data_IF_934367468439
#
_entry.id   IF_934367468439
#
_cell.length_a   1.000
_cell.length_b   1.000
_cell.length_c   1.000
_cell.angle_alpha   90.00
_cell.angle_beta   90.00
_cell.angle_gamma   90.00
#
_symmetry.space_group_name_H-M   'P 1'
#
loop_
_entity.id
_entity.type
_entity.pdbx_description
1 polymer ?
#
# COMPACT_ATOMS: atom_id res chain seq x y z
N UNK A 1 -2.41 30.82 5.66
CA UNK A 1 -3.30 29.54 4.85
C UNK A 1 -3.75 28.35 5.84
N UNK A 2 -4.97 28.39 6.53
CA UNK A 2 -5.33 26.98 6.80
C UNK A 2 -4.89 25.82 6.67
N UNK A 3 -4.19 25.21 7.60
CA UNK A 3 -3.41 23.29 7.22
C UNK A 3 -4.76 22.51 6.99
N UNK A 4 -5.72 22.94 8.06
CA UNK A 4 -6.95 21.60 7.71
C UNK A 4 -8.27 22.36 6.88
N UNK A 5 -8.71 21.68 6.28
CA UNK A 5 -10.23 20.92 6.04
C UNK A 5 -10.99 20.46 6.98
N UNK A 6 -11.58 21.26 7.37
CA UNK A 6 -12.88 20.62 8.98
C UNK A 6 -11.76 20.02 9.41
N UNK A 7 -11.75 19.01 10.23
CA UNK A 7 -11.33 18.28 11.27
C UNK A 7 -9.90 17.49 10.81
N UNK A 8 -9.54 17.41 9.15
CA UNK A 8 -8.72 16.83 8.55
C UNK A 8 -7.60 17.15 8.02
N UNK A 9 -6.00 17.40 8.05
CA UNK A 9 -5.52 17.82 7.26
C UNK A 9 -5.44 18.06 5.52
N UNK A 10 -5.37 18.66 4.88
CA UNK A 10 -5.65 18.80 3.54
C UNK A 10 -4.43 17.73 2.71
N UNK A 11 -5.16 17.31 1.92
CA UNK A 11 -4.67 15.87 1.05
C UNK A 11 -3.13 16.35 0.77
N UNK A 12 -3.10 17.18 0.27
CA UNK A 12 -1.49 17.48 -0.28
C UNK A 12 -0.27 18.18 0.82
N UNK A 13 -0.68 18.36 2.38
CA UNK A 13 0.10 18.31 3.30
C UNK A 13 0.26 17.02 3.43
N UNK A 14 -0.53 15.90 3.35
CA UNK A 14 -0.72 14.68 4.31
C UNK A 14 -0.32 13.91 2.76
N UNK A 15 0.33 14.30 1.44
CA UNK A 15 0.76 13.71 0.72
C UNK A 15 2.61 13.89 0.87
N UNK A 16 2.62 15.06 0.64
CA UNK A 16 4.07 15.41 1.52
C UNK A 16 4.99 14.47 2.58
N UNK A 17 4.08 14.52 3.34
CA UNK A 17 4.06 13.53 4.90
C UNK A 17 3.88 12.10 4.60
N UNK A 18 3.61 11.73 3.11
CA UNK A 18 4.04 10.05 2.57
C UNK A 18 5.12 10.14 2.18
N UNK A 19 5.85 11.45 1.83
CA UNK A 19 6.85 11.05 1.30
C UNK A 19 8.16 11.41 2.16
N UNK A 20 8.29 12.68 2.78
CA UNK A 20 9.55 12.91 3.85
C UNK A 20 9.43 11.59 4.70
N UNK A 21 8.47 10.79 5.34
CA UNK A 21 8.86 9.55 6.56
C UNK A 21 9.57 8.78 5.61
N UNK A 22 9.11 8.20 4.04
CA UNK A 22 9.69 6.96 3.49
C UNK A 22 11.35 7.86 3.52
N UNK A 23 11.42 8.45 3.02
CA UNK A 23 12.89 9.46 2.44
C UNK A 23 14.20 9.24 3.94
N UNK A 24 13.08 9.18 5.15
CA UNK A 24 14.20 8.62 6.30
C UNK A 24 13.99 10.06 7.38
N UNK A 25 12.75 11.13 7.39
CA UNK A 25 12.91 12.04 8.01
C UNK A 25 12.27 11.95 8.87
N UNK A 26 12.42 12.16 10.35
CA UNK A 26 11.75 11.81 11.68
C UNK A 26 10.50 12.29 11.90
N UNK A 27 9.54 11.03 11.96
CA UNK A 27 8.33 11.79 12.19
C UNK A 27 7.72 13.07 12.79
N UNK A 28 8.44 13.28 13.85
CA UNK A 28 8.27 14.10 15.17
C UNK A 28 9.00 15.35 14.59
N UNK A 29 9.40 15.68 13.23
CA UNK A 29 9.65 16.75 12.49
C UNK A 29 8.79 17.22 11.03
N UNK A 30 8.23 16.05 10.83
CA UNK A 30 7.83 16.07 9.33
C UNK A 30 6.58 17.49 9.41
N UNK A 31 6.17 17.93 10.74
CA UNK A 31 5.60 18.40 10.74
C UNK A 31 5.86 20.10 10.68
N UNK A 32 7.01 20.15 11.58
CA UNK A 32 7.75 21.47 11.23
C UNK A 32 8.39 21.68 10.23
N UNK A 33 8.67 20.81 9.40
CA UNK A 33 9.62 20.86 8.36
C UNK A 33 8.67 21.02 7.14
N UNK A 34 7.37 20.35 7.18
CA UNK A 34 6.48 20.98 5.95
C UNK A 34 6.12 22.25 6.03
N UNK A 35 5.82 22.93 7.39
CA UNK A 35 5.39 24.63 7.79
C UNK A 35 7.13 25.44 7.55
N UNK A 36 7.87 25.05 7.28
CA UNK A 36 9.21 25.59 7.32
C UNK A 36 9.29 25.50 5.87
N UNK A 37 9.25 24.39 4.47
CA UNK A 37 8.95 24.29 3.11
C UNK A 37 7.69 25.42 3.04
N UNK A 38 6.40 25.32 3.64
CA UNK A 38 5.32 26.18 3.46
C UNK A 38 5.99 28.10 3.46
N UNK A 39 6.65 28.02 4.34
CA UNK A 39 6.69 29.67 4.79
C UNK A 39 7.74 29.77 3.54
N UNK A 40 8.85 29.03 2.49
CA UNK A 40 9.55 29.15 1.83
C UNK A 40 9.04 29.82 0.76
N UNK A 41 8.28 29.05 0.09
CA UNK A 41 7.17 29.55 -0.97
C UNK A 41 5.94 30.32 -0.45
N UNK A 42 6.35 31.46 0.59
CA UNK A 42 5.40 32.62 0.71
C UNK A 42 4.07 31.94 1.68
N UNK A 43 4.29 30.78 1.90
CA UNK A 43 2.40 30.29 2.19
C UNK A 43 3.04 29.81 4.37
N UNK A 44 1.88 31.06 5.00
CA UNK A 44 2.60 30.64 6.41
C UNK A 44 1.14 29.52 6.79
N UNK A 45 1.51 28.27 7.41
CA UNK A 45 0.71 27.23 7.40
C UNK A 45 0.32 27.80 9.29
N UNK A 46 -1.03 27.57 9.47
CA UNK A 46 -1.77 28.35 11.00
C UNK A 46 -1.49 27.07 12.00
N UNK A 47 -0.64 25.97 11.33
CA UNK A 47 -0.25 24.57 12.78
C UNK A 47 0.47 23.38 11.38
N UNK A 48 1.30 22.75 12.74
CA UNK A 48 2.16 21.90 11.80
C UNK A 48 1.24 20.70 12.75
N UNK A 49 1.78 19.36 11.99
CA UNK A 49 1.41 17.79 12.08
C UNK A 49 1.57 17.31 13.34
N UNK A 50 1.22 17.17 14.31
CA UNK A 50 1.74 16.31 15.40
C UNK A 50 2.82 14.81 15.19
N UNK A 51 3.63 14.11 15.85
CA UNK A 51 3.99 13.08 15.47
C UNK A 51 3.19 11.86 15.06
N UNK A 52 1.67 12.15 16.06
CA UNK A 52 0.74 10.54 16.31
C UNK A 52 -0.26 11.11 14.71
N UNK A 53 -0.21 12.44 13.86
CA UNK A 53 -1.02 12.66 13.13
C UNK A 53 -0.05 12.19 11.98
N UNK A 54 1.05 12.25 11.44
CA UNK A 54 2.00 12.16 10.99
C UNK A 54 1.86 10.53 10.82
N UNK A 55 2.62 9.63 11.76
CA UNK A 55 2.47 8.34 11.71
C UNK A 55 0.87 7.50 11.24
N UNK A 56 -0.49 8.09 11.92
CA UNK A 56 -1.90 7.97 10.91
C UNK A 56 -1.94 8.33 9.34
N UNK A 57 -1.10 9.40 9.41
CA UNK A 57 -1.20 9.62 7.25
C UNK A 57 -0.44 8.40 6.99
N UNK A 58 0.28 7.89 7.75
CA UNK A 58 1.20 7.24 6.97
C UNK A 58 0.55 5.70 7.03
N UNK A 59 -0.10 4.89 8.15
CA UNK A 59 -0.86 3.83 8.22
C UNK A 59 -1.94 4.13 7.22
N UNK A 60 -2.67 5.39 6.92
CA UNK A 60 -3.99 5.12 6.25
C UNK A 60 -3.59 5.28 4.76
N UNK A 61 -2.12 5.59 4.27
CA UNK A 61 -1.63 5.19 3.07
C UNK A 61 -1.51 4.05 2.80
N UNK A 62 -1.04 3.14 3.57
CA UNK A 62 -1.10 1.86 3.73
C UNK A 62 -2.05 1.28 3.59
N UNK A 63 -3.00 1.54 4.71
CA UNK A 63 -4.58 0.90 4.15
C UNK A 63 -5.14 0.98 2.65
N UNK A 64 -5.06 2.33 2.25
CA UNK A 64 -5.63 2.71 0.70
C UNK A 64 -4.80 1.65 -0.01
N UNK A 65 -3.46 1.47 0.17
CA UNK A 65 -2.44 0.88 -0.89
C UNK A 65 -3.30 -1.04 -0.64
N UNK A 66 -3.61 -1.55 0.41
CA UNK A 66 -4.19 -2.79 0.13
C UNK A 66 -5.55 -2.81 -0.26
N UNK A 67 -6.53 -1.62 0.34
CA UNK A 67 -7.80 -1.41 -0.91
C UNK A 67 -7.86 -1.62 -2.24
N UNK A 68 -6.66 -0.78 -2.60
CA UNK A 68 -6.34 -0.68 -4.16
C UNK A 68 -5.84 -2.03 -4.75
N UNK A 69 -4.87 -2.93 -3.75
CA UNK A 69 -4.19 -4.20 -4.13
C UNK A 69 -5.63 -4.93 -4.10
N UNK A 70 -6.34 -5.01 -3.18
CA UNK A 70 -7.55 -5.83 -3.28
C UNK A 70 -8.96 -5.71 -4.83
N UNK A 71 -8.57 -4.53 -4.99
CA UNK A 71 -9.48 -3.90 -6.01
C UNK A 71 -8.73 -4.68 -7.77
N UNK A 72 -7.41 -4.36 -7.84
CA UNK A 72 -6.86 -4.68 -8.73
C UNK A 72 -6.88 -6.17 -8.62
N UNK A 73 -6.33 -7.11 -7.24
CA UNK A 73 -6.99 -8.63 -7.58
C UNK A 73 -8.15 -9.30 -7.94
N UNK A 74 -9.17 -8.31 -7.50
CA UNK A 74 -10.76 -8.58 -7.95
C UNK A 74 -10.86 -8.28 -9.27
N UNK A 75 -10.07 -7.55 -10.43
CA UNK A 75 -10.79 -7.43 -11.59
C UNK A 75 -9.34 -7.33 -12.94
N UNK A 76 -8.49 -7.88 -12.03
CA UNK A 76 -7.48 -8.45 -12.87
C UNK A 76 -7.95 -10.07 -13.23
N UNK A 77 -7.22 -10.38 -14.71
CA UNK A 77 -8.01 -12.14 -15.30
C UNK A 77 -6.78 -12.64 -14.84
N UNK A 78 -5.63 -12.73 -14.28
CA UNK A 78 -4.33 -13.82 -13.87
C UNK A 78 -3.70 -12.35 -13.09
N UNK A 79 -2.83 -13.18 -12.51
CA UNK A 79 -1.83 -12.65 -11.46
C UNK A 79 -0.40 -14.23 -11.12
N UNK A 80 0.29 -13.31 -11.32
CA UNK A 80 1.47 -14.28 -11.27
C UNK A 80 2.01 -13.06 -9.68
N UNK A 81 3.27 -14.00 -8.94
CA UNK A 81 3.75 -13.49 -7.66
C UNK A 81 5.27 -13.61 -7.67
N UNK A 82 5.93 -13.02 -7.32
CA UNK A 82 7.56 -13.66 -6.64
C UNK A 82 7.60 -12.79 -5.47
N UNK A 83 8.88 -13.27 -4.98
CA UNK A 83 9.64 -13.30 -3.53
C UNK A 83 10.98 -12.86 -3.60
N UNK A 84 11.09 -11.88 -3.13
CA UNK A 84 13.03 -11.73 -2.88
C UNK A 84 13.45 -11.87 -1.33
N UNK A 85 14.28 -12.95 -0.87
CA UNK A 85 14.69 -12.66 0.58
C UNK A 85 15.91 -12.43 0.63
N UNK A 86 16.58 -11.48 1.67
CA UNK A 86 17.75 -11.58 2.19
C UNK A 86 17.67 -11.36 3.70
N UNK A 87 18.69 -11.92 4.34
CA UNK A 87 18.87 -12.03 5.99
C UNK A 87 19.96 -10.83 5.94
N UNK A 88 19.35 -10.47 7.12
CA UNK A 88 20.42 -9.44 8.15
C UNK A 88 20.13 -9.86 9.34
N UNK A 89 21.13 -10.02 10.24
CA UNK A 89 21.41 -10.46 11.66
C UNK A 89 20.59 -11.56 11.95
N UNK A 90 20.80 -12.57 11.42
CA UNK A 90 19.85 -13.97 11.64
C UNK A 90 18.09 -13.33 11.63
N UNK A 91 17.61 -12.79 10.88
CA UNK A 91 15.99 -12.38 10.51
C UNK A 91 16.44 -12.25 9.40
N UNK A 92 15.37 -12.75 8.45
CA UNK A 92 14.96 -12.88 7.23
C UNK A 92 14.08 -11.76 7.07
N UNK A 93 14.57 -11.10 5.51
CA UNK A 93 13.05 -9.99 4.85
C UNK A 93 12.69 -10.82 3.81
N UNK A 94 11.03 -10.90 3.39
CA UNK A 94 11.33 -11.31 2.34
C UNK A 94 10.57 -10.22 1.85
N UNK A 95 10.46 -9.63 0.98
CA UNK A 95 9.91 -9.13 -0.12
C UNK A 95 8.72 -9.55 -1.40
N UNK A 96 7.50 -8.93 -1.19
CA UNK A 96 6.22 -9.71 -1.80
C UNK A 96 6.23 -8.53 -3.08
N UNK A 97 5.83 -9.21 -3.97
CA UNK A 97 5.74 -8.83 -5.70
C UNK A 97 4.41 -9.39 -6.24
N UNK A 98 3.46 -8.84 -6.55
CA UNK A 98 2.33 -9.20 -7.41
C UNK A 98 2.33 -8.43 -8.50
N UNK A 99 2.10 -9.20 -9.86
CA UNK A 99 2.71 -8.82 -11.06
C UNK A 99 1.08 -9.40 -11.84
N UNK A 100 0.63 -7.99 -12.20
CA UNK A 100 -0.81 -8.01 -12.86
C UNK A 100 -1.41 -7.16 -13.56
N UNK A 101 -2.33 -6.92 -14.81
CA UNK A 101 -2.54 -6.19 -15.35
C UNK A 101 -3.83 -5.40 -14.24
N UNK A 102 -3.42 -4.31 -13.84
CA UNK A 102 -4.73 -3.33 -12.89
C UNK A 102 -5.91 -2.76 -14.03
N UNK A 103 -7.28 -2.45 -13.61
CA UNK A 103 -7.60 -1.86 -14.31
C UNK A 103 -7.43 -0.41 -14.24
N UNK A 104 -8.02 -0.26 -15.57
CA UNK A 104 -7.54 1.23 -15.78
C UNK A 104 -8.92 1.92 -16.43
N UNK A 105 -9.25 3.04 -16.16
CA UNK A 105 -10.21 4.23 -16.60
C UNK A 105 -9.89 4.60 -17.66
N UNK A 106 -10.75 4.40 -18.55
CA UNK A 106 -10.46 5.00 -20.33
C UNK A 106 -11.05 6.38 -20.51
N UNK A 107 -10.57 7.50 -21.13
CA UNK A 107 -11.34 8.86 -21.62
C UNK A 107 -12.56 8.54 -21.50
N UNK A 108 -13.32 7.73 -22.10
CA UNK A 108 -14.75 7.53 -22.08
C UNK A 108 -15.63 7.06 -21.04
N UNK A 109 -14.70 6.70 -20.05
CA UNK A 109 -14.86 6.09 -18.77
C UNK A 109 -15.23 5.25 -18.58
N UNK A 110 -14.95 4.24 -19.69
CA UNK A 110 -14.71 2.76 -19.50
C UNK A 110 -13.52 1.79 -18.84
N UNK A 111 -14.28 0.74 -17.71
CA UNK A 111 -12.61 -0.05 -17.21
C UNK A 111 -12.22 -1.04 -18.26
N UNK A 112 -10.90 -0.96 -18.47
CA UNK A 112 -10.02 -1.99 -19.39
C UNK A 112 -9.12 -2.33 -18.40
N UNK A 113 -9.16 -3.16 -18.88
CA UNK A 113 -7.33 -3.88 -17.81
C UNK A 113 -5.93 -2.99 -18.72
N UNK A 114 -5.01 -3.08 -18.10
CA UNK A 114 -3.74 -1.98 -18.48
C UNK A 114 -3.10 -2.96 -19.46
N UNK A 115 -2.11 -2.78 -20.49
CA UNK A 115 -2.32 -3.33 -21.68
C UNK A 115 -0.65 -4.21 -21.26
N UNK A 116 0.20 -3.31 -20.45
CA UNK A 116 1.33 -4.39 -19.90
C UNK A 116 0.80 -4.76 -18.14
N UNK A 117 1.77 -5.86 -17.82
CA UNK A 117 1.59 -5.87 -16.82
C UNK A 117 2.46 -4.81 -15.74
N UNK A 118 1.79 -4.65 -14.35
CA UNK A 118 2.47 -3.52 -13.19
C UNK A 118 3.04 -4.93 -11.87
N UNK A 119 4.18 -4.43 -11.64
CA UNK A 119 4.53 -5.17 -10.47
C UNK A 119 4.04 -3.95 -9.24
N UNK A 120 2.90 -4.20 -8.35
CA UNK A 120 2.51 -4.06 -6.61
C UNK A 120 3.54 -4.60 -5.77
N UNK A 121 3.82 -4.17 -5.04
CA UNK A 121 4.66 -4.70 -4.00
C UNK A 121 3.49 -4.63 -2.75
N UNK A 122 3.50 -5.97 -2.59
CA UNK A 122 2.72 -6.19 -1.12
C UNK A 122 3.12 -6.04 0.18
N UNK A 123 4.87 -5.85 0.43
CA UNK A 123 5.13 -5.57 1.49
C UNK A 123 6.28 -6.30 1.92
N UNK A 124 7.07 -6.36 2.78
CA UNK A 124 7.93 -6.73 3.48
C UNK A 124 7.76 -7.38 4.78
N UNK A 125 7.96 -9.07 4.47
CA UNK A 125 7.71 -10.10 6.16
C UNK A 125 9.20 -10.20 6.50
N UNK A 126 9.30 -10.56 7.95
CA UNK A 126 10.41 -10.85 8.52
C UNK A 126 10.08 -12.00 8.97
N UNK A 127 11.04 -13.26 8.63
CA UNK A 127 10.60 -14.69 9.42
C UNK A 127 12.02 -14.89 10.01
N UNK A 128 11.91 -15.79 10.74
CA UNK A 128 13.09 -16.47 11.47
C UNK A 128 13.61 -18.13 10.65
N UNK A 129 12.20 -18.35 10.43
CA UNK A 129 12.71 -19.41 9.88
C UNK A 129 12.17 -19.19 8.15
N UNK A 130 12.85 -20.57 7.05
CA UNK A 130 13.02 -20.25 5.60
C UNK A 130 12.19 -21.14 5.31
N UNK A 131 11.82 -22.35 6.27
CA UNK A 131 10.92 -23.44 5.70
C UNK A 131 9.38 -22.72 4.42
N UNK A 132 9.55 -24.34 3.65
CA UNK A 132 8.59 -24.05 2.71
C UNK A 132 6.93 -23.25 3.40
N UNK A 133 6.67 -24.20 4.67
CA UNK A 133 5.57 -23.81 4.71
C UNK A 133 5.54 -22.26 5.76
N UNK A 134 6.19 -21.53 5.79
CA UNK A 134 6.47 -20.06 6.85
C UNK A 134 6.44 -19.19 5.58
N UNK A 135 6.66 -19.58 4.21
CA UNK A 135 6.61 -19.24 3.19
C UNK A 135 5.66 -18.93 2.48
N UNK A 136 4.51 -20.43 2.37
CA UNK A 136 3.45 -20.27 2.66
C UNK A 136 2.15 -19.39 3.62
N UNK A 137 2.58 -19.35 4.41
CA UNK A 137 1.76 -18.76 5.36
C UNK A 137 1.81 -17.53 5.43
N UNK A 138 3.63 -16.69 5.13
CA UNK A 138 2.96 -15.31 4.78
C UNK A 138 2.47 -14.89 3.76
N UNK A 139 2.59 -15.26 2.36
CA UNK A 139 0.98 -15.42 1.56
C UNK A 139 0.41 -15.42 1.90
N UNK A 140 -0.25 -16.84 2.27
CA UNK A 140 -1.77 -16.70 3.01
C UNK A 140 -2.03 -15.01 4.15
N UNK A 141 -1.31 -14.62 5.04
CA UNK A 141 -1.48 -13.78 6.08
C UNK A 141 -1.42 -12.11 5.00
N UNK A 142 -0.43 -12.31 3.61
CA UNK A 142 -0.76 -10.89 2.63
C UNK A 142 -2.15 -11.21 2.28
N UNK A 143 -2.79 -12.55 1.69
CA UNK A 143 -4.27 -12.18 0.94
C UNK A 143 -5.33 -11.88 2.07
N UNK A 144 -4.81 -12.46 3.47
CA UNK A 144 -5.90 -11.99 4.65
C UNK A 144 -6.14 -10.98 4.87
N UNK A 145 -4.80 -9.93 4.87
CA UNK A 145 -5.03 -8.19 5.44
C UNK A 145 -5.09 -7.68 4.10
N UNK A 146 -4.79 -8.01 2.78
CA UNK A 146 -5.69 -7.27 1.92
C UNK A 146 -6.96 -7.10 1.38
N UNK A 147 -7.49 -9.03 1.98
CA UNK A 147 -9.13 -9.71 1.62
C UNK A 147 -9.85 -8.55 2.46
N UNK A 148 -8.98 -8.19 3.93
CA UNK A 148 -10.11 -7.49 5.02
C UNK A 148 -10.03 -6.18 4.71
N UNK A 149 -9.00 -5.38 4.62
CA UNK A 149 -8.82 -3.84 3.83
C UNK A 149 -9.77 -3.88 2.88
N UNK A 150 -10.23 -4.73 2.05
CA UNK A 150 -10.68 -4.42 0.61
C UNK A 150 -12.34 -4.77 0.88
N UNK A 151 -12.44 -6.05 1.92
CA UNK A 151 -13.91 -6.41 2.12
C UNK A 151 -14.32 -5.37 3.25
N UNK A 152 -14.09 -4.69 4.28
CA UNK A 152 -14.10 -3.57 5.04
C UNK A 152 -14.36 -2.50 4.85
N UNK A 153 -13.95 -2.17 3.55
CA UNK A 153 -14.17 -0.75 2.26
C UNK A 153 -15.21 -0.35 1.77
N UNK A 154 -16.06 0.61 1.32
CA UNK A 154 -17.25 0.94 1.03
C UNK A 154 -17.05 0.42 -0.64
N UNK A 155 -15.79 0.55 -1.37
CA UNK A 155 -15.71 0.11 -2.65
C UNK A 155 -15.88 -2.26 -2.75
N UNK A 156 -15.71 -2.34 -1.45
CA UNK A 156 -15.52 -4.02 -1.42
C UNK A 156 -17.03 -4.22 -1.14
N UNK A 157 -18.20 -3.31 -0.44
CA UNK A 157 -19.39 -3.12 -0.51
C UNK A 157 -19.99 -3.25 -1.68
N UNK A 158 -19.66 -2.54 -2.72
CA UNK A 158 -20.25 -2.25 -4.11
C UNK A 158 -19.52 -2.69 -4.89
N UNK A 159 -18.56 -3.15 -4.86
CA UNK A 159 -18.14 -4.58 -6.35
C UNK A 159 -18.13 -5.92 -5.71
N UNK A 160 -18.62 -5.83 -4.29
CA UNK A 160 -18.47 -7.55 -3.64
C UNK A 160 -17.51 -7.98 -3.55
N UNK A 161 -17.24 -8.94 -2.46
CA UNK A 161 -16.06 -9.36 -1.34
C UNK A 161 -15.18 -10.20 -2.32
N UNK A 162 -13.86 -9.91 -1.84
CA UNK A 162 -12.89 -10.93 -2.28
C UNK A 162 -12.84 -11.57 -1.56
N UNK A 163 -12.65 -13.01 -1.95
CA UNK A 163 -12.41 -13.96 -1.17
C UNK A 163 -11.05 -14.66 -2.03
N UNK A 164 -10.33 -15.87 -0.92
CA UNK A 164 -9.21 -16.34 -1.27
C UNK A 164 -9.31 -17.68 -2.57
N UNK A 165 -10.49 -17.91 -2.75
CA UNK A 165 -11.09 -18.74 -3.99
C UNK A 165 -10.57 -18.47 -5.17
N UNK A 166 -11.52 -17.03 -5.36
CA UNK A 166 -10.80 -15.95 -6.48
C UNK A 166 -9.50 -15.53 -7.07
N UNK A 167 -8.70 -15.45 -5.48
CA UNK A 167 -6.75 -15.12 -5.58
C UNK A 167 -6.72 -16.61 -6.52
N UNK A 168 -7.10 -17.61 -5.84
CA UNK A 168 -6.46 -18.90 -6.07
C UNK A 168 -6.46 -19.26 -7.81
N UNK A 169 -8.01 -18.77 -8.13
CA UNK A 169 -8.32 -19.24 -9.71
C UNK A 169 -7.50 -18.35 -10.76
N UNK A 170 -7.03 -16.91 -10.66
CA UNK A 170 -6.49 -16.10 -10.98
C UNK A 170 -4.93 -16.45 -11.00
N UNK A 171 -4.37 -17.09 -9.97
CA UNK A 171 -2.79 -17.31 -9.66
C UNK A 171 -2.59 -18.45 -10.98
N UNK A 172 -1.52 -17.83 -12.02
CA UNK A 172 -1.01 -18.52 -12.85
C UNK A 172 0.41 -18.71 -12.28
N UNK A 173 1.41 -18.72 -11.31
CA UNK A 173 2.80 -19.05 -11.11
C UNK A 173 3.03 -18.59 -9.77
N UNK A 174 4.23 -18.92 -9.16
CA UNK A 174 4.89 -18.31 -8.26
C UNK A 174 6.14 -18.45 -8.26
N UNK A 175 7.26 -17.17 -8.20
CA UNK A 175 8.30 -17.52 -8.01
C UNK A 175 9.31 -17.08 -6.52
N UNK A 176 9.79 -17.76 -6.26
CA UNK A 176 10.65 -17.50 -4.86
C UNK A 176 11.54 -18.53 -4.43
N UNK A 177 13.01 -18.38 -3.72
CA UNK A 177 13.80 -18.89 -3.51
C UNK A 177 13.21 -20.26 -2.77
N UNK A 178 12.07 -20.66 -2.74
CA UNK A 178 11.77 -21.97 -1.57
C UNK A 178 10.48 -22.52 -2.08
#
# INVERSE_FOLDING_TARGET
MRAKRGRAYKVELRAIARVLVPSGCKQGKVGELIQDIAKIFGVDLDRAMSRKTVRRTIFEGMVAAQVQLGVEMKQTEDITMSSDSTSRRHINHQSHNLHMRPPVKNPDGSITLAEDPRIRFAGIKSTVDHSTPTSKETWLTIYQETMDAYNASPIGRRLGKLDLRMICRRLRGMCGDH
#
